data_IF_581179935759
#
_entry.id   IF_581179935759
#
_cell.length_a   1.000
_cell.length_b   1.000
_cell.length_c   1.000
_cell.angle_alpha   90.00
_cell.angle_beta   90.00
_cell.angle_gamma   90.00
#
_symmetry.space_group_name_H-M   'P 1'
#
loop_
_entity.id
_entity.type
_entity.pdbx_description
1 polymer ?
#
# COMPACT_ATOMS: atom_id res chain seq x y z
N UNK A 1 -26.66 -0.22 22.02
CA UNK A 1 -25.24 -0.01 22.56
C UNK A 1 -24.75 -0.81 21.42
N UNK A 2 -23.95 -0.74 20.32
CA UNK A 2 -23.72 -1.26 19.22
C UNK A 2 -21.90 -1.59 20.39
N UNK A 3 -22.04 -2.96 20.57
CA UNK A 3 -20.41 -2.57 20.80
C UNK A 3 -19.27 -2.82 19.42
N UNK A 4 -19.01 -1.41 19.34
CA UNK A 4 -17.95 -1.41 18.19
C UNK A 4 -16.73 -1.84 18.44
N UNK A 5 -16.82 -3.54 18.43
CA UNK A 5 -15.46 -4.23 18.20
C UNK A 5 -14.62 -3.63 17.76
N UNK A 6 -13.59 -2.81 18.32
CA UNK A 6 -12.40 -2.00 17.74
C UNK A 6 -11.75 -2.69 16.47
N UNK A 7 -11.23 -2.30 15.20
CA UNK A 7 -10.95 -2.85 14.38
C UNK A 7 -9.35 -2.61 14.91
N UNK A 8 -8.47 -3.21 14.82
CA UNK A 8 -7.07 -2.95 14.41
C UNK A 8 -6.43 -2.13 13.06
N UNK A 9 -6.91 -1.92 12.25
CA UNK A 9 -6.84 -1.40 11.18
C UNK A 9 -8.51 -1.05 10.40
N UNK A 10 -8.58 0.05 9.53
CA UNK A 10 -9.09 0.44 8.73
C UNK A 10 -9.55 -1.08 7.84
N UNK A 11 -11.01 -1.29 7.80
CA UNK A 11 -11.62 -1.90 6.96
C UNK A 11 -11.87 -1.72 5.29
N UNK A 12 -11.69 -2.81 4.86
CA UNK A 12 -11.93 -2.53 2.76
C UNK A 12 -12.95 -1.66 3.01
N UNK A 13 -12.83 -0.50 2.26
CA UNK A 13 -13.90 -0.31 1.57
C UNK A 13 -14.62 -0.76 0.40
N UNK A 14 -16.08 -0.72 0.29
CA UNK A 14 -16.57 -1.58 -0.51
C UNK A 14 -16.50 -0.89 -2.29
N UNK A 15 -15.87 0.29 -2.23
CA UNK A 15 -15.29 0.95 -3.42
C UNK A 15 -13.67 0.52 -3.51
N UNK A 16 -13.24 -0.12 -3.00
CA UNK A 16 -11.63 -0.63 -2.44
C UNK A 16 -10.49 0.40 -2.80
N UNK A 17 -11.30 1.93 -2.47
CA UNK A 17 -10.22 2.90 -2.74
C UNK A 17 -8.79 2.44 -1.98
N UNK A 18 -9.00 1.74 -0.55
CA UNK A 18 -7.95 1.76 0.16
C UNK A 18 -7.47 0.00 0.13
N UNK A 19 -7.80 -0.61 -0.47
CA UNK A 19 -7.32 -2.23 -1.02
C UNK A 19 -6.14 -2.04 -0.73
N UNK A 20 -4.74 -0.98 -1.94
CA UNK A 20 -3.55 -1.71 -1.27
C UNK A 20 -2.95 -1.59 -0.04
N UNK A 21 -3.57 -0.93 0.66
CA UNK A 21 -3.43 -0.61 2.21
C UNK A 21 -3.44 -1.55 2.99
N UNK A 22 -4.98 -1.88 2.54
CA UNK A 22 -5.59 -2.95 3.60
C UNK A 22 -4.89 -4.19 3.19
N UNK A 23 -4.59 -4.30 2.37
CA UNK A 23 -4.01 -5.63 2.06
C UNK A 23 -2.34 -5.60 2.95
N UNK A 24 -1.68 -4.71 2.63
CA UNK A 24 -0.60 -4.38 3.57
C UNK A 24 -1.01 -4.41 4.80
N UNK A 25 -2.02 -4.44 5.49
CA UNK A 25 -1.90 -4.12 7.07
C UNK A 25 -2.80 -5.49 7.06
N UNK A 26 -3.29 -6.01 6.34
CA UNK A 26 -3.90 -7.45 6.62
C UNK A 26 -2.83 -8.70 6.67
N UNK A 27 -2.04 -8.31 5.67
CA UNK A 27 -1.05 -9.64 5.44
C UNK A 27 0.22 -9.08 6.68
N UNK A 28 0.45 -8.26 7.32
CA UNK A 28 1.52 -8.27 8.53
C UNK A 28 0.97 -8.19 9.62
N UNK A 29 -0.42 -8.46 9.58
CA UNK A 29 -1.01 -8.89 10.96
C UNK A 29 -1.52 -10.45 10.99
N UNK A 30 -1.54 -10.97 9.66
CA UNK A 30 -1.89 -12.35 9.34
C UNK A 30 -0.05 -13.22 9.90
N UNK A 31 0.70 -12.79 9.28
CA UNK A 31 2.14 -12.75 9.39
C UNK A 31 2.38 -12.96 11.17
N UNK A 32 2.37 -12.07 11.91
CA UNK A 32 2.41 -11.36 13.16
C UNK A 32 1.09 -12.52 14.10
N UNK A 33 0.69 -13.05 13.43
CA UNK A 33 -0.56 -14.34 13.72
C UNK A 33 -0.26 -15.97 13.74
N UNK A 34 1.17 -15.69 12.84
CA UNK A 34 1.49 -17.27 12.13
C UNK A 34 0.41 -17.69 10.79
N UNK A 35 -0.58 -16.81 10.55
CA UNK A 35 -1.16 -17.17 9.46
C UNK A 35 -1.37 -16.89 8.09
N UNK A 36 0.09 -15.99 7.97
CA UNK A 36 0.36 -15.53 6.67
C UNK A 36 0.25 -16.53 5.63
N UNK A 37 0.61 -17.82 5.43
CA UNK A 37 0.28 -18.86 4.94
C UNK A 37 -1.28 -19.26 4.80
N UNK A 38 -2.31 -18.84 5.01
CA UNK A 38 -3.33 -19.40 5.10
C UNK A 38 -4.44 -18.38 3.61
N UNK A 39 -3.60 -17.37 3.60
CA UNK A 39 -4.20 -16.77 1.62
C UNK A 39 -3.33 -17.06 0.75
N UNK A 40 -1.98 -17.80 0.69
CA UNK A 40 -1.41 -18.61 -0.30
C UNK A 40 -1.99 -19.69 -0.65
N UNK A 41 -1.61 -19.72 -1.85
CA UNK A 41 -2.19 -20.52 -3.11
C UNK A 41 -1.38 -22.04 -2.88
N UNK A 42 -2.26 -23.07 -2.68
CA UNK A 42 -1.73 -24.54 -1.89
C UNK A 42 -1.15 -24.81 -0.81
N UNK A 43 -1.24 -23.31 0.24
CA UNK A 43 -1.46 -23.93 1.19
C UNK A 43 -1.93 -24.62 2.43
N UNK A 44 -1.02 -25.50 2.80
CA UNK A 44 -1.84 -27.04 4.00
C UNK A 44 -1.55 -26.41 5.73
N UNK A 45 -2.27 -25.30 5.73
CA UNK A 45 -2.79 -24.73 6.50
C UNK A 45 -4.30 -25.54 7.39
N UNK A 46 -3.75 -25.90 8.52
CA UNK A 46 -4.98 -26.14 9.43
C UNK A 46 -6.63 -25.81 8.83
N UNK A 47 -7.40 -26.39 9.04
CA UNK A 47 -8.51 -25.83 9.35
C UNK A 47 -9.18 -24.51 10.03
N UNK A 48 -8.32 -24.93 11.69
CA UNK A 48 -8.76 -24.15 12.61
C UNK A 48 -8.05 -22.75 11.95
N UNK A 49 -6.25 -23.09 11.53
CA UNK A 49 -5.89 -21.53 11.18
C UNK A 49 -6.52 -20.92 9.81
N UNK A 50 -7.25 -21.54 8.88
CA UNK A 50 -8.01 -20.85 8.21
C UNK A 50 -9.15 -20.61 8.80
N UNK A 51 -9.84 -20.94 9.33
CA UNK A 51 -11.07 -20.40 10.79
C UNK A 51 -10.43 -19.34 11.11
N UNK A 52 -9.70 -19.26 11.94
CA UNK A 52 -9.03 -17.64 12.45
C UNK A 52 -8.96 -16.92 11.47
N UNK A 53 -8.26 -16.97 9.90
CA UNK A 53 -8.10 -16.05 9.17
C UNK A 53 -8.97 -15.67 8.78
N UNK A 54 -10.40 -16.68 7.99
CA UNK A 54 -11.34 -16.22 8.14
C UNK A 54 -12.42 -15.16 8.55
N UNK A 55 -11.84 -15.74 9.94
CA UNK A 55 -12.39 -14.71 11.18
C UNK A 55 -12.07 -13.41 11.27
N UNK A 56 -10.53 -13.31 10.52
CA UNK A 56 -10.16 -11.88 11.08
C UNK A 56 -10.08 -11.09 9.71
N UNK A 57 -10.00 -11.56 8.50
CA UNK A 57 -10.77 -11.13 7.03
C UNK A 57 -11.51 -10.43 7.23
N UNK A 58 -12.91 -11.41 7.54
CA UNK A 58 -14.09 -11.19 7.24
C UNK A 58 -14.72 -9.78 8.57
N UNK A 59 -13.66 -9.58 9.49
CA UNK A 59 -14.00 -9.00 10.60
C UNK A 59 -13.37 -7.47 10.19
N UNK A 60 -12.69 -7.27 8.99
CA UNK A 60 -11.64 -6.32 8.15
C UNK A 60 -12.40 -5.53 7.04
N UNK A 61 -14.01 -6.34 6.66
CA UNK A 61 -14.10 -6.12 5.38
C UNK A 61 -15.25 -5.04 5.72
N UNK A 62 -15.55 -4.16 4.30
CA UNK A 62 -17.23 -3.63 4.86
C UNK A 62 -18.05 -4.35 5.00
N UNK A 63 -19.20 -4.33 5.32
CA UNK A 63 -20.45 -5.07 5.73
C UNK A 63 -21.14 -5.54 4.58
N UNK A 64 -20.78 -4.37 3.35
CA UNK A 64 -21.84 -5.45 1.79
C UNK A 64 -20.84 -6.39 1.54
N UNK A 65 -19.59 -6.26 1.40
CA UNK A 65 -18.41 -7.17 1.01
C UNK A 65 -18.59 -8.40 2.16
N UNK A 66 -18.65 -8.45 3.25
CA UNK A 66 -19.40 -9.69 4.21
C UNK A 66 -20.96 -10.24 3.38
N UNK A 67 -21.60 -9.75 3.03
CA UNK A 67 -22.86 -10.07 2.39
C UNK A 67 -22.46 -11.14 0.57
N UNK A 68 -21.63 -10.23 -0.08
CA UNK A 68 -21.48 -10.68 -1.14
C UNK A 68 -20.37 -11.55 -0.97
N UNK A 69 -20.01 -11.90 -0.26
CA UNK A 69 -18.70 -12.98 -0.08
C UNK A 69 -19.09 -14.39 0.94
N UNK A 70 -20.53 -13.91 1.72
CA UNK A 70 -21.19 -14.93 3.06
C UNK A 70 -21.14 -16.74 2.88
N UNK A 71 -20.80 -17.04 1.44
CA UNK A 71 -20.62 -18.47 1.30
C UNK A 71 -19.17 -18.89 1.27
N UNK A 72 -18.38 -18.04 0.85
CA UNK A 72 -16.83 -18.02 1.03
C UNK A 72 -16.26 -18.63 2.43
N UNK A 73 -15.82 -20.22 2.38
CA UNK A 73 -15.22 -20.50 3.56
C UNK A 73 -13.63 -20.62 3.84
N UNK A 74 -13.12 -20.54 2.50
CA UNK A 74 -11.70 -20.76 2.71
C UNK A 74 -11.14 -19.23 2.51
N UNK A 75 -9.96 -18.77 3.10
CA UNK A 75 -9.13 -17.61 3.12
C UNK A 75 -8.41 -17.26 1.93
N UNK A 76 -7.71 -18.29 1.35
CA UNK A 76 -7.12 -18.05 0.42
C UNK A 76 -7.94 -17.49 -1.00
N UNK A 77 -9.21 -18.41 -1.28
CA UNK A 77 -9.98 -17.77 -1.98
C UNK A 77 -10.85 -16.57 -1.96
N UNK A 78 -11.09 -16.05 -0.76
CA UNK A 78 -11.42 -14.66 -0.16
C UNK A 78 -10.08 -13.75 -0.84
N UNK A 79 -9.01 -14.19 -0.29
CA UNK A 79 -8.15 -13.21 -0.42
C UNK A 79 -8.04 -12.83 -2.52
N UNK A 80 -7.97 -14.26 -2.84
CA UNK A 80 -8.25 -14.09 -4.55
C UNK A 80 -9.50 -13.29 -5.03
N UNK A 81 -10.50 -13.38 -4.30
CA UNK A 81 -11.49 -12.95 -5.00
C UNK A 81 -11.27 -10.99 -4.58
N UNK A 82 -10.76 -10.69 -3.60
CA UNK A 82 -10.66 -9.69 -3.55
C UNK A 82 -9.35 -9.28 -4.30
N UNK A 83 -8.52 -9.45 -4.44
CA UNK A 83 -7.60 -9.27 -5.55
C UNK A 83 -8.09 -9.36 -6.75
N UNK A 84 -8.90 -10.33 -7.49
CA UNK A 84 -9.30 -9.89 -8.54
C UNK A 84 -10.11 -8.56 -8.44
N UNK A 85 -11.25 -8.33 -7.92
CA UNK A 85 -11.41 -7.26 -7.86
C UNK A 85 -11.11 -6.07 -7.21
N UNK A 86 -10.10 -5.99 -6.90
CA UNK A 86 -9.55 -4.67 -6.37
C UNK A 86 -7.98 -3.94 -7.29
N UNK A 87 -6.85 -5.31 -7.74
CA UNK A 87 -6.27 -5.14 -7.61
C UNK A 87 -5.95 -4.24 -9.51
N UNK A 88 -7.11 -3.49 -10.26
CA UNK A 88 -6.94 -2.82 -10.90
C UNK A 88 -6.66 -1.46 -10.28
N UNK A 89 -7.18 -1.51 -8.81
CA UNK A 89 -6.41 0.01 -8.17
C UNK A 89 -5.24 0.50 -8.42
N UNK A 90 -4.25 -0.35 -8.47
CA UNK A 90 -3.03 0.06 -9.14
C UNK A 90 -2.68 0.88 -10.33
N UNK A 91 -4.08 0.98 -11.06
CA UNK A 91 -4.55 1.45 -12.39
C UNK A 91 -4.20 2.62 -12.21
N UNK A 92 -5.15 3.10 -11.53
CA UNK A 92 -5.78 4.87 -10.98
C UNK A 92 -4.52 4.97 -10.19
N UNK A 93 -3.84 4.48 -9.30
CA UNK A 93 -2.63 5.03 -8.28
C UNK A 93 -1.73 5.38 -8.85
N UNK A 94 -1.19 4.05 -9.70
CA UNK A 94 0.31 4.54 -10.26
C UNK A 94 0.31 5.32 -11.44
N UNK A 95 -0.46 6.01 -12.18
CA UNK A 95 0.05 7.18 -13.35
C UNK A 95 -0.35 7.88 -12.19
N UNK A 96 -1.12 8.17 -11.25
CA UNK A 96 -1.34 9.47 -10.61
C UNK A 96 0.44 9.76 -9.73
N UNK A 97 1.07 8.63 -9.39
CA UNK A 97 2.10 8.72 -8.74
C UNK A 97 2.86 8.85 -9.26
N UNK A 98 3.20 8.13 -10.47
CA UNK A 98 4.02 8.86 -11.58
C UNK A 98 4.09 10.35 -12.38
N UNK A 99 2.51 11.02 -12.04
CA UNK A 99 2.63 12.20 -12.72
C UNK A 99 3.16 12.91 -11.19
N UNK A 100 2.82 12.88 -10.36
CA UNK A 100 3.72 13.48 -9.60
C UNK A 100 5.09 13.58 -9.38
N UNK A 101 5.56 12.60 -9.68
CA UNK A 101 6.63 11.59 -9.47
C UNK A 101 7.64 12.96 -10.69
N UNK A 102 7.71 12.95 -11.68
CA UNK A 102 7.31 13.36 -13.19
C UNK A 102 7.89 15.25 -12.20
N UNK A 103 6.60 15.76 -11.87
CA UNK A 103 6.55 16.90 -11.58
C UNK A 103 6.95 17.53 -9.98
N UNK A 104 7.25 16.50 -9.48
CA UNK A 104 7.96 16.99 -8.41
C UNK A 104 9.28 17.74 -8.31
N UNK A 105 9.35 19.10 -7.83
CA UNK A 105 10.37 20.12 -7.77
C UNK A 105 10.15 20.62 -6.17
N UNK A 106 11.89 20.71 -5.92
CA UNK A 106 12.42 21.41 -4.37
C UNK A 106 11.73 22.69 -4.36
N UNK A 107 11.19 23.83 -5.31
CA UNK A 107 11.15 25.26 -5.48
C UNK A 107 9.62 25.19 -5.36
N UNK A 108 8.83 24.05 -5.07
CA UNK A 108 7.33 24.17 -4.74
C UNK A 108 7.03 23.95 -3.36
N UNK A 109 8.17 23.28 -2.98
CA UNK A 109 7.90 23.41 -1.06
C UNK A 109 8.43 24.49 -0.32
N UNK A 110 7.99 24.89 0.48
CA UNK A 110 8.43 25.99 1.60
C UNK A 110 9.61 25.62 2.16
N UNK A 111 9.96 24.46 2.77
CA UNK A 111 10.75 23.84 3.27
C UNK A 111 11.22 22.28 3.00
N UNK A 112 12.73 22.03 3.04
CA UNK A 112 13.23 20.39 2.96
C UNK A 112 12.37 19.97 3.41
N UNK A 113 11.84 19.45 4.36
CA UNK A 113 11.00 19.28 5.43
C UNK A 113 9.38 18.67 4.70
N UNK A 114 9.22 19.41 4.16
CA UNK A 114 7.38 19.42 3.04
C UNK A 114 8.56 18.32 2.12
N UNK A 115 9.24 19.10 1.29
CA UNK A 115 9.51 17.84 0.06
C UNK A 115 9.72 16.91 -0.06
N UNK A 116 10.59 16.54 1.04
CA UNK A 116 11.29 15.01 1.57
C UNK A 116 10.10 14.45 1.59
N UNK A 117 8.79 14.94 3.01
CA UNK A 117 7.77 14.27 3.21
C UNK A 117 6.54 14.02 1.90
N UNK A 118 6.89 14.89 1.02
CA UNK A 118 5.87 14.99 -0.50
C UNK A 118 6.55 13.56 -1.51
N UNK A 119 8.02 13.83 -1.35
CA UNK A 119 8.82 12.52 -2.05
C UNK A 119 8.63 11.23 -1.60
N UNK A 120 8.75 10.89 0.10
CA UNK A 120 8.33 9.67 0.79
C UNK A 120 6.89 8.98 0.21
N UNK A 121 6.10 10.29 0.63
CA UNK A 121 4.63 9.70 -0.15
C UNK A 121 5.01 9.32 -0.96
N UNK A 122 4.95 9.99 -2.69
CA UNK A 122 5.03 9.43 -4.12
C UNK A 122 5.86 8.01 -4.25
N UNK A 123 7.06 8.23 -3.42
CA UNK A 123 7.76 6.97 -3.87
C UNK A 123 7.19 5.30 -3.03
N UNK A 124 6.40 5.92 -1.72
CA UNK A 124 6.00 4.73 -1.16
C UNK A 124 4.67 4.44 -2.26
N UNK A 125 4.03 5.16 -2.97
CA UNK A 125 2.88 4.77 -3.58
C UNK A 125 3.35 3.71 -4.85
N UNK A 126 4.40 4.42 -5.50
CA UNK A 126 5.32 3.40 -6.40
C UNK A 126 5.41 2.45 -6.41
N UNK A 127 6.34 2.02 -5.19
CA UNK A 127 7.02 0.89 -4.36
C UNK A 127 5.39 0.29 -4.33
N UNK A 128 4.02 0.60 -3.62
CA UNK A 128 2.99 -0.21 -3.25
C UNK A 128 2.71 -0.63 -4.68
N UNK A 129 2.61 0.40 -5.97
CA UNK A 129 2.25 -0.39 -6.94
C UNK A 129 3.56 -1.27 -8.18
N UNK A 130 4.10 -1.55 -7.17
CA UNK A 130 5.33 -2.24 -7.64
C UNK A 130 6.69 -2.17 -8.42
N UNK A 131 6.40 -0.38 -8.46
CA UNK A 131 7.69 0.16 -8.69
C UNK A 131 9.04 -0.28 -8.13
N UNK A 132 10.25 -0.18 -8.08
CA UNK A 132 11.56 0.09 -7.68
C UNK A 132 11.72 1.42 -7.49
N UNK A 133 12.15 2.14 -6.66
CA UNK A 133 12.67 3.52 -6.15
C UNK A 133 13.86 3.15 -5.23
N UNK A 134 15.15 3.49 -6.00
CA UNK A 134 16.63 3.26 -5.43
C UNK A 134 16.60 4.92 -4.06
N UNK A 135 17.02 4.79 -3.27
CA UNK A 135 17.61 6.09 -3.06
C UNK A 135 18.76 6.66 -3.71
N UNK A 136 19.40 6.10 -4.56
CA UNK A 136 20.17 7.00 -5.28
C UNK A 136 19.24 7.66 -6.47
N UNK A 137 18.07 7.05 -7.03
CA UNK A 137 16.98 7.81 -7.89
C UNK A 137 16.25 8.98 -7.10
N UNK A 138 16.22 8.79 -5.87
CA UNK A 138 15.59 9.90 -5.06
C UNK A 138 16.65 11.25 -4.82
N UNK A 139 17.54 10.78 -4.54
CA UNK A 139 18.58 11.76 -4.83
C UNK A 139 18.91 12.58 -5.87
N UNK A 140 19.06 12.21 -6.74
CA UNK A 140 18.86 12.52 -8.33
C UNK A 140 18.19 12.98 -8.45
N UNK A 141 16.93 12.60 -8.48
CA UNK A 141 15.67 13.47 -8.32
C UNK A 141 15.27 14.94 -7.65
N UNK A 142 16.05 14.53 -6.73
CA UNK A 142 16.53 15.95 -5.48
C UNK A 142 17.31 17.21 -6.53
N UNK A 143 18.50 16.57 -6.68
CA UNK A 143 19.29 17.35 -7.40
C UNK A 143 18.89 18.04 -9.11
N UNK A 144 17.93 17.32 -9.98
CA UNK A 144 17.71 17.32 -10.96
C UNK A 144 16.64 19.00 -10.71
N UNK A 145 15.79 18.97 -9.58
CA UNK A 145 14.65 20.36 -9.07
C UNK A 145 15.94 21.28 -9.02
N UNK A 146 16.72 21.16 -8.44
CA UNK A 146 17.47 22.36 -7.91
C UNK A 146 17.15 23.93 -8.64
N UNK A 147 17.34 24.87 -8.38
CA UNK A 147 17.25 25.95 -8.99
C UNK A 147 18.88 26.16 -10.11
N UNK A 148 18.27 27.04 -11.35
CA UNK A 148 19.45 26.63 -12.37
C UNK A 148 20.72 27.32 -11.42
N UNK A 149 20.40 28.58 -10.82
CA UNK A 149 21.76 29.26 -10.07
C UNK A 149 22.30 28.65 -8.98
N UNK A 150 21.96 27.16 -8.84
CA UNK A 150 22.65 26.09 -7.66
C UNK A 150 22.96 25.43 -8.73
N UNK A 151 23.55 25.26 -9.60
CA UNK A 151 24.25 24.33 -10.33
C UNK A 151 25.20 23.95 -10.11
N UNK A 152 26.13 24.30 -9.39
CA UNK A 152 27.46 24.42 -8.50
C UNK A 152 27.19 23.33 -7.29
N UNK A 153 26.28 23.97 -6.48
CA UNK A 153 25.87 22.91 -5.65
C UNK A 153 25.42 21.56 -5.96
N UNK A 154 24.32 21.62 -6.57
CA UNK A 154 24.27 20.48 -7.60
C UNK A 154 25.32 18.97 -7.77
N UNK A 155 26.35 19.78 -8.87
CA UNK A 155 27.23 19.16 -9.11
C UNK A 155 27.94 18.57 -8.02
N UNK A 156 28.23 19.29 -6.96
CA UNK A 156 29.17 18.61 -5.75
C UNK A 156 28.68 17.77 -4.57
N UNK A 157 27.12 17.93 -4.52
CA UNK A 157 26.33 16.73 -4.05
C UNK A 157 26.67 15.41 -4.73
N UNK A 158 26.45 15.20 -6.41
CA UNK A 158 26.70 14.34 -7.20
C UNK A 158 27.95 13.50 -7.09
N UNK A 159 29.04 14.58 -7.11
CA UNK A 159 30.06 14.10 -6.77
C UNK A 159 30.63 13.09 -5.61
N UNK A 160 30.05 13.43 -4.38
CA UNK A 160 29.77 12.43 -3.31
C UNK A 160 29.30 11.19 -3.45
#
# INVERSE_FOLDING_TARGET
MSNLTKLEFTALDITGKNYLSWVLDAEIHLDAKDLGDTIKEGNKATSQNKAKAMIFLCHHLHEGLKIEYLTVKDPQVLWSNLKERYDHQKTVILPKARYYWLHLRLQHFKSISEYNSAMFRITSQLKLCGEKITDAEMLEKTYSTFHANNIVLQTQYREK
#
